data_IF_898348354624
#
_entry.id   IF_898348354624
#
_cell.length_a   1.000
_cell.length_b   1.000
_cell.length_c   1.000
_cell.angle_alpha   90.00
_cell.angle_beta   90.00
_cell.angle_gamma   90.00
#
_symmetry.space_group_name_H-M   'P 1'
#
loop_
_entity.id
_entity.type
_entity.pdbx_description
1 polymer ?
#
# COMPACT_ATOMS: atom_id res chain seq x y z
N UNK A 1 -13.26 -15.18 -5.41
CA UNK A 1 -12.76 -14.76 -6.76
C UNK A 1 -11.78 -13.66 -6.34
N UNK A 2 -10.31 -13.93 -6.88
CA UNK A 2 -9.34 -13.28 -6.93
C UNK A 2 -9.98 -11.63 -7.94
N UNK A 3 -8.92 -10.78 -7.10
CA UNK A 3 -9.18 -9.14 -6.97
C UNK A 3 -8.75 -8.97 -8.76
N UNK A 4 -7.72 -10.12 -8.80
CA UNK A 4 -6.90 -9.96 -9.97
C UNK A 4 -7.05 -9.88 -11.22
N UNK A 5 -8.17 -11.02 -11.23
CA UNK A 5 -8.92 -11.11 -12.03
C UNK A 5 -10.39 -10.46 -12.50
N UNK A 6 -11.48 -9.97 -11.24
CA UNK A 6 -12.36 -9.20 -11.20
C UNK A 6 -12.07 -7.68 -11.58
N UNK A 7 -10.44 -7.12 -11.38
CA UNK A 7 -10.64 -5.34 -11.12
C UNK A 7 -9.09 -5.77 -12.49
N UNK A 8 -8.42 -6.44 -12.73
CA UNK A 8 -7.31 -6.86 -13.39
C UNK A 8 -6.16 -6.84 -12.30
N UNK A 9 -4.72 -7.14 -12.93
CA UNK A 9 -3.63 -7.06 -12.15
C UNK A 9 -2.62 -5.81 -12.39
N UNK A 10 -2.87 -4.95 -13.35
CA UNK A 10 -2.36 -4.02 -13.81
C UNK A 10 -0.70 -4.08 -13.68
N UNK A 11 0.11 -3.14 -14.19
CA UNK A 11 1.35 -3.39 -14.72
C UNK A 11 2.36 -3.94 -13.72
N UNK A 12 2.79 -5.35 -13.54
CA UNK A 12 3.97 -5.37 -12.47
C UNK A 12 5.53 -4.63 -12.42
N UNK A 13 5.50 -3.52 -12.74
CA UNK A 13 6.52 -2.72 -12.42
C UNK A 13 6.65 -1.56 -11.42
N UNK A 14 7.02 -1.18 -11.00
CA UNK A 14 7.59 0.13 -9.91
C UNK A 14 7.12 1.66 -10.69
N UNK A 15 6.61 1.72 -11.82
CA UNK A 15 6.69 3.36 -12.09
C UNK A 15 4.88 3.28 -11.86
N UNK A 16 5.13 4.59 -11.54
CA UNK A 16 4.01 5.38 -10.66
C UNK A 16 2.92 5.51 -12.21
N UNK A 17 1.33 5.16 -11.77
CA UNK A 17 0.88 6.03 -12.59
C UNK A 17 -0.53 6.31 -12.08
N UNK A 18 -0.78 7.67 -12.01
CA UNK A 18 -1.71 8.32 -10.68
C UNK A 18 -2.49 8.99 -11.87
N UNK A 19 -4.04 9.34 -11.13
CA UNK A 19 -4.72 10.67 -11.72
C UNK A 19 -5.79 10.29 -12.25
N UNK A 20 -6.02 8.35 -13.07
CA UNK A 20 -7.01 7.78 -13.60
C UNK A 20 -8.21 8.06 -12.67
N UNK A 21 -8.23 7.84 -11.05
CA UNK A 21 -9.54 8.48 -10.78
C UNK A 21 -10.21 9.64 -10.65
N UNK A 22 -9.14 10.79 -11.18
CA UNK A 22 -9.95 11.91 -11.38
C UNK A 22 -10.23 12.19 -13.35
N UNK A 23 -9.79 10.84 -14.13
CA UNK A 23 -10.74 11.05 -15.29
C UNK A 23 -11.61 9.59 -15.25
N UNK A 24 -11.92 9.13 -14.49
CA UNK A 24 -13.11 7.97 -14.58
C UNK A 24 -13.60 7.88 -12.81
N UNK A 25 -13.80 8.84 -12.42
CA UNK A 25 -14.14 8.29 -10.84
C UNK A 25 -13.63 7.76 -10.26
N UNK A 26 -14.80 7.19 -9.33
CA UNK A 26 -14.54 5.81 -8.74
C UNK A 26 -15.17 4.68 -9.70
N UNK A 27 -14.57 4.98 -10.57
CA UNK A 27 -15.34 3.49 -11.37
C UNK A 27 -14.09 2.00 -11.75
N UNK A 28 -14.75 1.32 -11.68
CA UNK A 28 -13.82 -0.20 -11.31
C UNK A 28 -13.34 -0.44 -12.46
N UNK A 29 -11.85 -0.46 -12.53
CA UNK A 29 -11.26 -1.55 -13.57
C UNK A 29 -11.82 -2.87 -14.06
N UNK A 30 -11.76 -3.50 -14.82
CA UNK A 30 -12.32 -4.74 -15.18
C UNK A 30 -10.96 -6.09 -15.85
N UNK A 31 -10.55 -7.13 -15.54
CA UNK A 31 -9.69 -8.10 -15.89
C UNK A 31 -9.67 -8.62 -16.79
N UNK A 32 -8.80 -9.55 -17.53
CA UNK A 32 -9.01 -9.76 -18.84
C UNK A 32 -9.92 -10.72 -19.36
N UNK A 33 -10.52 -11.81 -18.67
CA UNK A 33 -11.76 -11.83 -19.34
C UNK A 33 -12.62 -11.38 -19.55
N UNK A 34 -13.18 -10.47 -18.68
CA UNK A 34 -14.23 -9.47 -19.05
C UNK A 34 -14.12 -8.68 -20.11
N UNK A 35 -12.93 -7.87 -19.99
CA UNK A 35 -12.50 -6.58 -21.42
C UNK A 35 -12.67 -7.80 -22.61
N UNK A 36 -12.07 -9.06 -22.61
CA UNK A 36 -11.77 -9.92 -23.83
C UNK A 36 -12.61 -10.17 -24.55
N UNK A 37 -14.44 -10.51 -23.44
CA UNK A 37 -15.14 -10.28 -23.90
C UNK A 37 -16.07 -9.41 -24.56
N UNK A 38 -15.91 -8.32 -24.59
CA UNK A 38 -15.43 -6.38 -24.81
C UNK A 38 -14.78 -6.48 -26.49
N UNK A 39 -13.31 -6.67 -25.97
CA UNK A 39 -12.98 -6.66 -27.31
C UNK A 39 -11.86 -7.56 -27.30
N UNK A 40 -11.80 -8.75 -28.34
CA UNK A 40 -11.13 -9.82 -28.64
C UNK A 40 -9.32 -9.51 -29.07
N UNK A 41 -9.18 -8.40 -29.13
CA UNK A 41 -7.53 -7.68 -29.49
C UNK A 41 -6.84 -7.15 -28.65
N UNK A 42 -7.32 -7.29 -27.36
CA UNK A 42 -6.60 -6.95 -26.43
C UNK A 42 -5.23 -7.45 -26.19
N UNK A 43 -4.30 -6.71 -25.00
CA UNK A 43 -3.16 -7.24 -24.76
C UNK A 43 -3.49 -8.94 -24.12
N UNK A 44 -3.03 -9.83 -24.85
CA UNK A 44 -2.53 -11.10 -23.92
C UNK A 44 -1.41 -11.14 -22.93
N UNK A 45 -1.18 -10.30 -21.93
CA UNK A 45 0.53 -11.04 -21.60
C UNK A 45 0.24 -11.36 -20.03
N UNK A 46 1.03 -12.28 -19.64
CA UNK A 46 0.68 -13.27 -18.87
C UNK A 46 2.44 -13.16 -17.59
N UNK A 47 1.74 -12.46 -16.32
CA UNK A 47 3.53 -12.99 -15.61
C UNK A 47 3.60 -14.24 -14.81
N UNK A 48 4.80 -14.96 -15.44
CA UNK A 48 4.96 -16.41 -14.43
C UNK A 48 3.81 -17.32 -15.29
N UNK A 49 2.74 -17.35 -16.12
CA UNK A 49 2.17 -17.99 -16.94
C UNK A 49 0.60 -17.97 -16.68
N UNK A 50 0.38 -17.09 -15.51
CA UNK A 50 -0.44 -17.07 -14.35
C UNK A 50 -1.17 -16.04 -13.97
N UNK A 51 -0.92 -14.90 -13.81
CA UNK A 51 -1.82 -13.51 -14.13
C UNK A 51 -1.56 -12.99 -15.30
N UNK A 52 -2.64 -12.59 -15.39
CA UNK A 52 -2.87 -11.51 -16.47
C UNK A 52 -2.87 -10.01 -16.29
N UNK A 53 -1.77 -9.64 -16.80
CA UNK A 53 -1.26 -8.03 -16.86
C UNK A 53 -2.30 -6.96 -17.08
N UNK A 54 -2.40 -5.87 -16.78
CA UNK A 54 -3.20 -4.78 -17.30
C UNK A 54 -4.60 -4.81 -16.49
N UNK A 55 -5.07 -4.09 -16.93
CA UNK A 55 -6.95 -3.68 -16.43
C UNK A 55 -7.16 -2.50 -17.44
N UNK A 56 -8.30 -2.70 -17.29
CA UNK A 56 -9.22 -2.16 -18.47
C UNK A 56 -10.43 -1.26 -17.59
N UNK A 57 -10.21 -0.15 -18.65
CA UNK A 57 -11.44 0.93 -18.10
C UNK A 57 -13.00 0.21 -19.52
N UNK A 58 -13.73 0.09 -19.04
CA UNK A 58 -15.15 0.37 -19.85
C UNK A 58 -15.18 1.50 -20.39
N UNK A 59 -15.43 1.49 -21.91
CA UNK A 59 -15.79 2.86 -22.52
C UNK A 59 -16.67 2.91 -23.61
N UNK A 60 -17.03 3.43 -24.44
CA UNK A 60 -17.74 3.37 -25.40
C UNK A 60 -17.22 4.26 -26.41
N UNK A 61 -17.37 3.90 -28.07
CA UNK A 61 -16.42 4.30 -29.45
C UNK A 61 -17.43 5.66 -29.45
N UNK A 62 -17.19 6.30 -30.83
CA UNK A 62 -17.87 7.45 -31.30
C UNK A 62 -19.38 7.01 -31.84
N UNK A 63 -19.35 5.78 -32.27
CA UNK A 63 -20.55 5.21 -32.56
C UNK A 63 -21.92 4.65 -30.96
N UNK A 64 -20.94 4.67 -29.76
CA UNK A 64 -21.60 4.14 -28.70
C UNK A 64 -21.34 2.95 -28.58
N UNK A 65 -21.01 2.27 -29.35
CA UNK A 65 -20.77 0.62 -29.18
C UNK A 65 -19.35 0.48 -27.92
N UNK A 66 -19.31 -0.60 -27.29
CA UNK A 66 -18.84 -0.97 -26.30
C UNK A 66 -17.18 -1.11 -26.21
N UNK A 67 -16.41 -0.52 -25.79
CA UNK A 67 -14.66 -0.68 -26.14
C UNK A 67 -14.26 -0.79 -24.65
N UNK A 68 -13.23 -0.90 -24.91
CA UNK A 68 -12.53 -0.90 -23.57
C UNK A 68 -11.02 -0.26 -23.54
N UNK A 69 -10.39 0.17 -22.87
CA UNK A 69 -9.46 1.35 -22.47
C UNK A 69 -7.96 0.22 -21.29
N UNK A 70 -6.93 -0.12 -21.91
CA UNK A 70 -6.22 -0.73 -21.12
C UNK A 70 -5.74 0.47 -20.90
N UNK A 71 -4.98 -0.09 -19.42
CA UNK A 71 -4.67 0.69 -18.04
C UNK A 71 -3.67 -0.07 -17.17
N UNK A 72 -2.10 0.96 -16.91
CA UNK A 72 -1.37 0.37 -16.23
C UNK A 72 -1.66 0.28 -14.66
N UNK A 73 -2.27 1.03 -14.22
CA UNK A 73 -3.17 0.77 -13.01
C UNK A 73 -4.26 0.25 -12.58
N UNK A 74 -4.71 -0.26 -11.58
CA UNK A 74 -6.29 -0.90 -11.23
C UNK A 74 -6.56 0.21 -10.28
N UNK A 75 -7.99 -0.08 -10.64
CA UNK A 75 -8.76 0.88 -9.40
C UNK A 75 -10.01 -0.16 -9.42
N UNK A 76 -9.70 -0.40 -8.22
CA UNK A 76 -10.82 -1.67 -7.35
C UNK A 76 -11.59 -1.42 -6.22
N UNK A 77 -13.07 -0.88 -5.90
CA UNK A 77 -13.36 -0.52 -4.87
C UNK A 77 -13.41 0.86 -5.19
N UNK A 78 -13.07 1.48 -6.31
CA UNK A 78 -13.14 2.62 -6.27
C UNK A 78 -11.56 3.50 -5.64
N UNK A 79 -10.32 2.47 -5.30
CA UNK A 79 -9.27 2.59 -4.43
C UNK A 79 -8.31 2.54 -6.22
N UNK A 80 -7.83 3.68 -6.85
CA UNK A 80 -6.75 3.22 -7.40
C UNK A 80 -5.24 2.95 -7.10
N UNK A 81 -4.92 2.32 -7.42
CA UNK A 81 -3.65 1.25 -7.07
C UNK A 81 -2.49 1.71 -7.96
N UNK A 82 -1.20 3.53 -7.11
CA UNK A 82 -0.96 3.74 -8.11
C UNK A 82 0.23 3.12 -8.70
N UNK A 83 0.93 1.92 -7.80
CA UNK A 83 1.96 0.98 -8.37
C UNK A 83 1.77 -0.14 -9.19
N UNK A 84 0.22 -0.29 -9.77
CA UNK A 84 -0.10 -1.28 -10.67
C UNK A 84 -0.49 -2.78 -9.73
N UNK A 85 0.58 -3.31 -9.53
CA UNK A 85 0.73 -4.54 -8.73
C UNK A 85 1.67 -4.53 -7.48
N UNK A 86 1.78 -3.05 -6.84
CA UNK A 86 3.09 -3.17 -5.61
C UNK A 86 2.65 -2.25 -4.46
N UNK A 87 3.45 -2.66 -3.95
CA UNK A 87 2.94 -2.31 -2.31
C UNK A 87 2.70 -0.55 -2.19
N UNK A 88 1.29 -0.54 -2.34
CA UNK A 88 0.82 0.84 -1.54
C UNK A 88 1.72 1.30 -0.33
N UNK A 89 2.25 2.59 -0.50
CA UNK A 89 2.80 3.36 1.50
C UNK A 89 1.64 4.38 1.48
N UNK A 90 0.95 4.58 2.38
CA UNK A 90 0.19 5.63 2.98
C UNK A 90 1.12 6.16 3.64
N UNK A 91 1.23 7.62 3.11
CA UNK A 91 1.59 8.56 4.21
C UNK A 91 0.77 8.80 5.86
N UNK A 92 1.53 9.15 6.51
CA UNK A 92 0.26 9.62 7.91
C UNK A 92 -0.59 8.54 8.53
N UNK A 93 0.06 6.88 7.99
CA UNK A 93 -0.41 5.66 8.59
C UNK A 93 0.52 5.21 9.78
N UNK A 94 0.48 4.79 10.64
CA UNK A 94 1.19 3.55 11.16
C UNK A 94 0.62 2.22 12.12
N UNK A 95 1.32 1.87 12.40
CA UNK A 95 0.56 0.99 13.89
C UNK A 95 1.56 0.65 15.03
N UNK A 96 1.02 1.44 15.87
CA UNK A 96 1.54 2.12 16.99
C UNK A 96 2.00 0.62 17.72
N UNK A 97 2.59 0.33 18.81
CA UNK A 97 2.50 -0.88 19.53
C UNK A 97 2.63 -0.26 21.32
N UNK A 98 1.95 0.46 21.45
CA UNK A 98 1.97 0.89 22.89
C UNK A 98 1.09 -0.08 23.70
N UNK A 99 0.89 0.56 25.07
CA UNK A 99 -0.28 -0.06 25.68
C UNK A 99 -1.57 0.56 25.15
N UNK A 100 -2.66 -0.90 25.00
CA UNK A 100 -3.62 -0.49 24.67
C UNK A 100 -4.16 -0.21 22.80
N UNK A 101 -3.25 -0.16 21.82
CA UNK A 101 -2.95 0.07 20.63
C UNK A 101 -2.27 -1.11 19.63
N UNK A 102 -2.21 -1.98 20.66
CA UNK A 102 -1.41 -3.30 19.91
C UNK A 102 -2.54 -4.05 18.64
N UNK A 103 -2.37 -3.79 17.42
CA UNK A 103 -3.13 -4.08 16.35
C UNK A 103 -4.18 -2.78 15.54
N UNK A 104 -3.79 -1.41 16.39
CA UNK A 104 -4.37 -0.61 15.87
C UNK A 104 -3.99 0.34 14.71
N UNK A 105 -4.28 0.54 13.77
CA UNK A 105 -3.87 1.48 12.70
C UNK A 105 -3.79 3.07 13.45
N UNK A 106 -2.93 3.75 13.04
CA UNK A 106 -3.17 5.14 13.87
C UNK A 106 -2.97 6.05 12.41
N UNK A 107 -3.92 6.63 12.38
CA UNK A 107 -3.92 7.50 10.67
C UNK A 107 -4.37 8.91 11.24
N UNK A 108 -3.41 9.74 10.51
CA UNK A 108 -3.37 11.49 11.06
C UNK A 108 -4.10 11.73 9.65
N UNK A 109 -5.07 12.68 10.10
CA UNK A 109 -6.33 12.83 9.27
C UNK A 109 -5.36 14.74 8.68
N UNK A 110 -6.37 14.92 7.50
CA UNK A 110 -5.64 16.16 6.81
C UNK A 110 -5.69 17.49 8.04
N UNK A 111 -7.00 17.25 8.92
CA UNK A 111 -7.35 18.32 9.76
C UNK A 111 -6.07 18.51 11.35
N UNK A 112 -4.89 17.69 11.04
CA UNK A 112 -3.85 16.97 12.25
C UNK A 112 -4.82 16.03 13.75
N UNK A 113 -6.19 16.19 13.49
CA UNK A 113 -6.56 14.83 14.20
C UNK A 113 -6.05 13.47 13.98
N UNK A 114 -5.86 12.76 14.88
CA UNK A 114 -5.90 11.35 14.74
C UNK A 114 -6.55 10.05 15.08
N UNK A 115 -7.09 9.32 14.31
CA UNK A 115 -7.78 8.22 14.34
C UNK A 115 -7.31 6.80 14.26
N UNK A 116 -7.71 6.13 15.32
CA UNK A 116 -7.31 4.77 15.64
C UNK A 116 -8.33 3.61 15.68
N UNK A 117 -8.11 3.11 14.47
CA UNK A 117 -8.70 1.97 13.46
C UNK A 117 -8.17 0.43 14.14
N UNK A 118 -9.39 0.01 14.81
CA UNK A 118 -9.25 -1.24 15.46
C UNK A 118 -8.92 -2.34 14.07
N UNK A 119 -7.92 -3.36 13.99
CA UNK A 119 -7.54 -4.38 13.04
C UNK A 119 -7.23 -5.33 13.89
N UNK A 120 -6.38 -6.67 13.50
CA UNK A 120 -6.21 -7.55 14.32
C UNK A 120 -5.04 -7.43 14.54
N UNK A 121 -4.72 -8.51 16.09
CA UNK A 121 -3.74 -8.63 16.53
C UNK A 121 -2.59 -10.05 15.78
N UNK A 122 -3.91 -11.04 15.41
CA UNK A 122 -3.38 -12.15 14.78
C UNK A 122 -2.85 -11.99 13.21
N UNK A 123 -1.40 -13.09 13.23
CA UNK A 123 -0.87 -12.97 12.19
C UNK A 123 -0.68 -14.15 11.64
N UNK A 124 -0.11 -14.28 10.23
CA UNK A 124 0.05 -15.58 9.63
C UNK A 124 -1.61 -15.87 9.06
N UNK A 125 -2.47 -15.20 9.00
CA UNK A 125 -3.91 -15.91 8.82
C UNK A 125 -4.72 -14.70 7.12
N UNK A 126 -5.24 -16.14 6.66
CA UNK A 126 -6.48 -15.50 5.45
C UNK A 126 -6.80 -14.81 5.93
N UNK A 127 -7.50 -13.58 5.41
CA UNK A 127 -8.12 -12.51 5.47
C UNK A 127 -9.93 -12.59 5.11
N UNK A 128 -10.83 -13.38 5.99
CA UNK A 128 -12.14 -13.70 5.86
C UNK A 128 -13.31 -12.65 6.43
N UNK A 129 -12.78 -11.40 7.13
CA UNK A 129 -13.80 -10.25 7.47
C UNK A 129 -12.85 -8.59 7.09
N UNK A 130 -13.60 -7.84 6.29
CA UNK A 130 -12.60 -6.63 6.65
C UNK A 130 -13.77 -5.72 7.15
N UNK A 131 -13.29 -4.50 7.79
CA UNK A 131 -14.30 -3.49 8.13
C UNK A 131 -13.82 -2.57 6.82
N UNK A 132 -14.73 -1.82 6.10
CA UNK A 132 -15.23 -0.60 5.42
C UNK A 132 -16.10 0.11 5.90
N UNK A 133 -16.18 1.70 5.89
CA UNK A 133 -16.71 2.41 6.53
C UNK A 133 -16.62 4.01 6.00
N UNK A 134 -17.04 4.93 6.77
CA UNK A 134 -16.90 6.56 6.20
C UNK A 134 -15.61 7.27 5.17
N UNK A 135 -14.28 6.74 6.02
CA UNK A 135 -12.99 6.93 5.55
C UNK A 135 -12.21 6.29 4.82
N UNK A 136 -13.14 5.06 4.53
CA UNK A 136 -12.66 4.08 2.81
C UNK A 136 -11.58 3.85 3.58
N UNK A 137 -11.21 3.26 4.88
CA UNK A 137 -10.35 2.33 5.45
C UNK A 137 -10.48 0.99 5.53
N UNK A 138 -10.09 0.29 4.26
CA UNK A 138 -10.03 -1.19 4.33
C UNK A 138 -9.16 -2.18 5.48
N UNK A 139 -9.55 -2.24 6.86
CA UNK A 139 -9.02 -2.89 8.03
C UNK A 139 -9.11 -4.41 7.84
N UNK A 140 -8.27 -5.14 8.36
CA UNK A 140 -8.80 -7.24 8.18
C UNK A 140 -9.29 -7.00 10.00
N UNK A 141 -10.91 -7.55 10.18
CA UNK A 141 -11.23 -7.98 11.50
C UNK A 141 -11.66 -9.06 11.52
N UNK A 142 -12.44 -9.66 12.66
CA UNK A 142 -13.04 -10.75 13.13
C UNK A 142 -11.71 -11.69 13.47
N UNK A 143 -12.54 -12.55 14.09
CA UNK A 143 -11.82 -14.00 14.59
C UNK A 143 -11.25 -15.01 13.60
N UNK A 144 -11.81 -14.90 12.58
CA UNK A 144 -11.97 -16.33 11.78
C UNK A 144 -10.57 -16.12 10.91
N UNK A 145 -10.23 -17.04 10.98
CA UNK A 145 -9.04 -17.56 10.11
C UNK A 145 -9.64 -18.55 8.52
N UNK A 146 -9.30 -17.81 7.70
CA UNK A 146 -9.57 -18.78 6.12
C UNK A 146 -8.81 -20.08 5.50
N UNK A 147 -8.44 -20.00 4.63
CA UNK A 147 -8.00 -21.00 3.56
C UNK A 147 -7.26 -20.23 2.58
N UNK A 148 -6.49 -20.93 1.63
CA UNK A 148 -6.05 -20.65 0.18
C UNK A 148 -7.52 -20.93 -0.16
N UNK A 149 -8.92 -21.19 0.03
CA UNK A 149 -9.79 -21.46 -1.37
C UNK A 149 -10.92 -20.52 -0.52
N UNK A 150 -10.78 -19.74 1.07
CA UNK A 150 -11.66 -19.00 1.52
C UNK A 150 -11.34 -18.16 1.75
N UNK A 151 -11.13 -16.73 1.19
CA UNK A 151 -10.60 -15.51 1.61
C UNK A 151 -10.84 -14.49 0.45
N UNK A 152 -10.73 -13.29 1.26
CA UNK A 152 -10.92 -11.87 0.61
C UNK A 152 -9.46 -11.25 0.15
N UNK A 153 -8.63 -11.46 0.89
CA UNK A 153 -7.43 -11.11 0.51
C UNK A 153 -6.43 -12.07 0.99
N UNK A 154 -4.77 -12.15 0.21
CA UNK A 154 -3.99 -12.88 0.68
C UNK A 154 -3.83 -12.54 2.35
N UNK A 155 -2.61 -13.66 2.82
CA UNK A 155 -2.50 -13.35 4.33
C UNK A 155 -2.34 -11.87 5.08
N UNK A 156 -3.22 -12.21 6.00
CA UNK A 156 -2.81 -10.88 7.23
C UNK A 156 -1.50 -11.06 8.01
N UNK A 157 -0.45 -10.43 7.52
CA UNK A 157 0.80 -10.14 8.68
C UNK A 157 1.36 -8.92 9.59
N UNK A 158 0.92 -9.47 10.57
CA UNK A 158 1.49 -8.17 11.86
C UNK A 158 2.47 -8.50 13.02
N UNK A 159 2.64 -7.62 13.57
CA UNK A 159 3.82 -8.35 14.82
C UNK A 159 3.18 -6.59 16.09
N UNK A 160 2.91 -7.24 17.11
CA UNK A 160 2.14 -6.42 18.25
C UNK A 160 3.78 -6.75 19.44
N UNK A 161 4.82 -6.73 18.68
CA UNK A 161 6.02 -7.24 19.81
C UNK A 161 6.48 -5.55 20.15
N UNK A 162 6.40 -5.20 21.25
CA UNK A 162 7.06 -3.87 21.73
C UNK A 162 8.61 -3.04 21.23
N UNK A 163 9.11 -4.09 20.79
CA UNK A 163 10.65 -4.28 21.03
C UNK A 163 11.34 -4.23 19.15
N UNK A 164 10.38 -4.31 18.39
CA UNK A 164 10.54 -4.76 16.89
C UNK A 164 10.70 -2.78 16.35
N UNK A 165 11.98 -2.52 16.22
CA UNK A 165 11.87 -1.13 15.16
C UNK A 165 11.96 -2.25 13.98
N UNK A 166 11.00 -1.32 12.39
CA UNK A 166 10.90 -2.32 11.50
C UNK A 166 11.96 -2.59 11.04
N UNK A 167 12.75 -4.01 11.37
CA UNK A 167 13.47 -5.18 10.58
C UNK A 167 12.74 -5.94 9.99
N UNK A 168 12.57 -5.90 8.54
CA UNK A 168 11.87 -6.81 7.97
C UNK A 168 13.45 -7.97 7.79
N UNK A 169 13.04 -9.34 8.53
CA UNK A 169 12.98 -10.80 8.52
C UNK A 169 14.23 -11.35 8.42
N UNK A 170 13.90 -13.29 8.74
CA UNK A 170 15.03 -14.06 9.47
C UNK A 170 15.72 -14.10 7.96
N UNK A 171 17.47 -14.81 8.25
CA UNK A 171 18.21 -15.40 7.38
C UNK A 171 18.15 -15.58 5.68
N UNK A 172 17.34 -14.37 4.93
CA UNK A 172 17.59 -14.08 3.66
C UNK A 172 16.48 -13.37 3.07
N UNK A 173 16.54 -11.81 3.99
CA UNK A 173 15.45 -10.89 4.08
C UNK A 173 15.22 -9.76 3.10
N UNK A 174 15.56 -10.52 1.11
CA UNK A 174 15.85 -8.93 0.64
C UNK A 174 14.34 -8.12 0.80
N UNK A 175 14.57 -7.03 1.14
CA UNK A 175 13.63 -5.70 1.06
C UNK A 175 13.76 -5.19 -0.63
N UNK A 176 13.30 -5.43 -1.84
CA UNK A 176 13.30 -5.24 -3.08
C UNK A 176 12.73 -3.75 -3.09
N UNK A 177 12.24 -3.23 -2.26
CA UNK A 177 10.95 -2.27 -2.18
C UNK A 177 11.05 -1.30 -0.93
N UNK A 178 10.95 0.23 -1.31
CA UNK A 178 10.72 0.98 0.09
C UNK A 178 11.65 1.84 0.15
N UNK A 179 11.41 2.77 1.18
CA UNK A 179 12.66 3.93 1.67
C UNK A 179 13.88 3.66 2.17
N UNK A 180 14.34 2.48 2.92
CA UNK A 180 15.65 1.65 3.29
C UNK A 180 15.56 0.29 2.41
N UNK A 181 16.66 0.12 1.27
CA UNK A 181 16.85 -0.95 0.33
C UNK A 181 17.93 -1.05 1.35
N UNK A 182 17.61 -2.72 2.51
CA UNK A 182 18.47 -3.62 2.95
C UNK A 182 18.99 -4.95 2.59
N UNK A 183 20.05 -5.05 2.66
CA UNK A 183 20.52 -6.55 2.24
C UNK A 183 21.38 -7.00 3.44
N UNK A 184 20.92 -7.74 3.74
CA UNK A 184 20.90 -8.42 5.01
C UNK A 184 21.88 -9.83 5.05
N UNK A 185 22.76 -9.92 4.59
CA UNK A 185 23.48 -11.17 4.60
C UNK A 185 24.37 -12.04 6.32
N UNK A 186 23.67 -12.46 6.89
CA UNK A 186 24.16 -12.87 8.29
C UNK A 186 24.04 -12.11 9.40
N UNK A 187 23.77 -12.61 10.60
CA UNK A 187 23.82 -12.51 12.08
C UNK A 187 23.98 -11.02 12.89
N UNK A 188 23.33 -10.46 13.57
CA UNK A 188 23.72 -8.95 14.40
C UNK A 188 25.21 -8.72 14.30
N UNK A 189 26.16 -9.84 14.54
CA UNK A 189 27.74 -9.37 14.54
C UNK A 189 27.77 -8.85 13.14
N UNK A 190 27.13 -9.28 11.85
CA UNK A 190 28.26 -9.08 10.54
C UNK A 190 27.33 -8.13 9.65
N UNK A 191 26.35 -7.48 10.28
CA UNK A 191 25.73 -6.71 9.24
C UNK A 191 26.32 -5.71 8.94
N UNK A 192 26.21 -5.77 7.13
CA UNK A 192 26.54 -4.78 6.51
C UNK A 192 25.47 -4.10 6.09
N UNK A 193 25.01 -2.94 6.47
CA UNK A 193 23.61 -2.48 6.35
C UNK A 193 23.71 -1.46 5.52
N UNK A 194 23.08 -0.52 4.32
CA UNK A 194 23.44 0.48 4.28
C UNK A 194 22.11 1.66 4.08
N UNK A 195 21.97 1.57 5.43
CA UNK A 195 21.08 2.62 6.22
C UNK A 195 21.36 3.66 5.88
N UNK A 196 20.34 3.99 4.92
CA UNK A 196 20.32 5.89 5.21
C UNK A 196 19.10 6.38 6.03
N UNK A 197 19.75 7.61 6.63
CA UNK A 197 18.86 8.30 7.87
C UNK A 197 18.63 9.54 6.94
N UNK A 198 17.52 10.35 7.13
CA UNK A 198 17.06 11.90 6.35
C UNK A 198 16.98 12.29 7.88
N UNK A 199 17.30 13.47 8.53
CA UNK A 199 17.55 14.14 9.52
C UNK A 199 16.15 15.01 9.00
N UNK A 200 14.96 14.93 9.57
CA UNK A 200 13.93 16.10 9.71
C UNK A 200 13.54 16.92 11.08
N UNK A 201 13.86 17.94 10.53
CA UNK A 201 13.66 19.11 11.48
C UNK A 201 12.17 19.65 11.13
N UNK A 202 11.38 19.20 12.54
CA UNK A 202 10.41 19.45 13.43
C UNK A 202 10.15 20.90 13.58
N UNK A 203 10.10 21.85 13.46
CA UNK A 203 9.94 23.16 14.18
C UNK A 203 9.88 24.63 12.58
N UNK A 204 9.88 25.85 13.24
CA UNK A 204 10.45 26.89 12.69
C UNK A 204 11.69 27.44 12.85
N UNK A 205 11.83 27.00 11.24
CA UNK A 205 13.28 27.43 10.93
C UNK A 205 13.53 28.85 10.93
N UNK A 206 14.19 29.20 12.41
CA UNK A 206 14.20 31.00 12.80
C UNK A 206 15.76 31.40 12.06
N UNK A 207 15.87 32.54 11.11
CA UNK A 207 17.59 33.15 11.02
C UNK A 207 17.63 34.10 11.90
N UNK A 208 19.01 33.65 12.84
CA UNK A 208 19.32 34.82 13.99
C UNK A 208 20.13 35.83 12.94
N UNK A 209 19.78 37.25 13.44
CA UNK A 209 20.46 38.81 12.97
C UNK A 209 21.83 38.37 13.09
N UNK A 210 22.31 37.53 14.29
CA UNK A 210 24.57 37.43 14.20
C UNK A 210 24.48 36.41 15.15
N UNK A 211 25.87 36.11 14.97
CA UNK A 211 26.36 34.58 15.51
C UNK A 211 26.36 34.97 17.18
N UNK A 212 26.29 36.06 18.06
CA UNK A 212 25.58 36.14 19.10
C UNK A 212 24.52 35.56 19.45
N UNK A 213 23.12 36.43 18.50
CA UNK A 213 22.27 36.20 19.13
C UNK A 213 21.25 34.43 18.72
N UNK A 214 22.29 33.92 17.60
CA UNK A 214 22.55 32.67 17.71
C UNK A 214 22.39 31.77 19.05
N UNK A 215 23.61 32.37 19.64
CA UNK A 215 23.75 31.14 20.97
C UNK A 215 23.28 31.34 22.07
N UNK A 216 22.92 32.74 21.76
CA UNK A 216 21.41 33.30 22.82
C UNK A 216 20.26 32.53 22.65
N UNK A 217 20.24 32.00 21.95
CA UNK A 217 18.90 31.39 21.32
C UNK A 217 18.75 30.15 22.51
N UNK A 218 17.78 29.82 23.10
CA UNK A 218 17.33 28.86 24.19
C UNK A 218 16.73 28.16 23.33
N UNK A 219 16.72 26.38 23.93
CA UNK A 219 15.96 25.14 23.22
C UNK A 219 14.38 26.02 24.04
N UNK A 220 13.31 25.76 22.90
CA UNK A 220 12.10 26.05 22.88
C UNK A 220 11.48 24.54 23.11
N UNK A 221 11.23 23.76 24.31
CA UNK A 221 10.79 22.44 24.37
C UNK A 221 9.53 22.57 23.61
#
# INVERSE_FOLDING_TARGET
RDMQEQCGAGQHNNNRTTGGTADHGMTDTIGYDEAYVINNKITNSLIDGLVHQYAWYKSRDEYGQATVVQVNNICCLGYEDIYGNKYDMMDGVDLPNDSGNQGKWRIWMPDGSIRMVQGKTASDQWTTGVAHGKYMDLVPVGNLNGSSSTYYTDKYWISTATVRVVYRGYNNANANGGVSSAYASHDASNTHAYIGSRLAFRGKIVRAQSVAAYKAIREVA
#
